data_IF_774669347254
#
_entry.id   IF_774669347254
#
_cell.length_a   1.000
_cell.length_b   1.000
_cell.length_c   1.000
_cell.angle_alpha   90.00
_cell.angle_beta   90.00
_cell.angle_gamma   90.00
#
_symmetry.space_group_name_H-M   'P 1'
#
loop_
_entity.id
_entity.type
_entity.pdbx_description
1 polymer ?
#
# COMPACT_ATOMS: atom_id res chain seq x y z
N UNK A 1 19.66 30.18 -6.27
CA UNK A 1 18.90 30.50 -7.32
C UNK A 1 16.96 30.76 -6.26
N UNK A 2 17.12 32.02 -6.02
CA UNK A 2 15.66 32.11 -5.28
C UNK A 2 14.93 31.61 -6.33
N UNK A 3 13.37 30.86 -5.79
CA UNK A 3 12.63 30.60 -6.48
C UNK A 3 11.67 31.88 -6.29
N UNK A 4 10.83 32.35 -7.11
CA UNK A 4 9.94 33.52 -6.95
C UNK A 4 8.19 32.70 -7.12
N UNK A 5 7.55 33.64 -6.50
CA UNK A 5 5.79 33.12 -6.23
C UNK A 5 5.41 32.45 -8.22
N UNK A 6 6.31 33.47 -8.81
CA UNK A 6 5.69 33.87 -10.51
C UNK A 6 6.42 32.39 -11.29
N UNK A 7 7.54 31.94 -10.77
CA UNK A 7 8.07 30.66 -11.15
C UNK A 7 8.05 29.71 -10.93
N UNK A 8 6.99 29.35 -9.63
CA UNK A 8 6.48 27.98 -9.37
C UNK A 8 5.12 28.06 -9.83
N UNK A 9 4.24 29.66 -10.25
CA UNK A 9 2.92 29.19 -10.77
C UNK A 9 3.59 29.31 -12.11
N UNK A 10 4.45 29.52 -13.03
CA UNK A 10 4.61 29.17 -14.03
C UNK A 10 5.10 27.99 -14.57
N UNK A 11 5.59 26.98 -13.69
CA UNK A 11 5.91 26.18 -13.09
C UNK A 11 4.41 24.47 -12.92
N UNK A 12 3.51 25.38 -12.23
CA UNK A 12 2.27 24.75 -12.02
C UNK A 12 1.27 24.59 -13.36
N UNK A 13 1.26 25.60 -14.08
CA UNK A 13 0.90 25.52 -14.81
C UNK A 13 1.43 24.63 -16.08
N UNK A 14 2.57 24.75 -16.42
CA UNK A 14 3.47 23.96 -16.98
C UNK A 14 2.69 22.45 -17.01
N UNK A 15 3.14 22.28 -15.48
CA UNK A 15 2.50 21.04 -15.15
C UNK A 15 0.84 20.22 -15.27
N UNK A 16 0.13 21.68 -14.97
CA UNK A 16 -1.03 21.29 -15.78
C UNK A 16 -1.47 20.85 -17.03
N UNK A 17 -0.41 21.83 -17.83
CA UNK A 17 -0.70 21.72 -19.36
C UNK A 17 -0.42 20.30 -19.73
N UNK A 18 0.55 19.41 -19.39
CA UNK A 18 1.37 18.34 -19.41
C UNK A 18 0.39 17.45 -18.68
N UNK A 19 -0.30 17.38 -17.78
CA UNK A 19 -1.08 16.24 -17.27
C UNK A 19 -2.30 16.27 -16.71
N UNK A 20 -3.19 17.67 -17.30
CA UNK A 20 -4.44 18.05 -17.17
C UNK A 20 -4.56 17.88 -14.93
N UNK A 21 -3.48 18.33 -14.15
CA UNK A 21 -3.98 18.42 -12.86
C UNK A 21 -2.43 18.87 -12.41
N UNK A 22 -2.92 19.86 -10.74
CA UNK A 22 -1.99 19.99 -10.19
C UNK A 22 -0.70 18.86 -9.91
N UNK A 23 0.91 19.62 -9.52
CA UNK A 23 1.26 17.97 -9.23
C UNK A 23 1.20 18.67 -7.53
N UNK A 24 0.86 17.21 -7.54
CA UNK A 24 1.59 16.75 -5.34
C UNK A 24 2.73 17.07 -5.39
N UNK A 25 2.78 16.71 -3.70
CA UNK A 25 4.04 17.17 -3.18
C UNK A 25 5.23 16.54 -3.67
N UNK A 26 5.00 15.40 -3.70
CA UNK A 26 6.07 14.03 -4.08
C UNK A 26 6.52 14.47 -5.95
N UNK A 27 5.55 14.79 -6.61
CA UNK A 27 5.74 14.86 -7.77
C UNK A 27 6.60 16.41 -7.98
N UNK A 28 6.20 17.47 -7.60
CA UNK A 28 7.40 18.71 -7.03
C UNK A 28 8.43 18.15 -6.74
N UNK A 29 9.20 17.21 -5.74
CA UNK A 29 10.29 16.73 -5.69
C UNK A 29 10.86 16.30 -7.18
N UNK A 30 10.01 15.82 -8.23
CA UNK A 30 10.74 14.75 -9.49
C UNK A 30 11.11 15.96 -10.73
N UNK A 31 10.36 16.92 -10.56
CA UNK A 31 10.65 17.89 -11.62
C UNK A 31 11.46 19.12 -11.91
N UNK A 32 12.22 19.31 -12.58
CA UNK A 32 13.86 20.04 -12.17
C UNK A 32 12.80 21.92 -12.24
N UNK A 33 12.31 21.94 -12.92
CA UNK A 33 11.38 23.32 -13.18
C UNK A 33 10.43 23.54 -12.00
N UNK A 34 10.55 22.84 -10.87
CA UNK A 34 9.62 23.08 -9.64
C UNK A 34 11.01 22.73 -8.77
N UNK A 35 10.24 24.10 -7.26
CA UNK A 35 10.93 23.95 -6.18
C UNK A 35 11.01 22.79 -5.20
N UNK A 36 11.51 22.14 -4.68
CA UNK A 36 11.69 21.36 -3.69
C UNK A 36 10.34 21.61 -2.76
N UNK A 37 9.56 20.08 -2.22
CA UNK A 37 8.21 20.43 -1.42
C UNK A 37 8.72 21.11 0.08
N UNK A 38 9.89 20.70 0.47
CA UNK A 38 10.67 21.52 1.74
C UNK A 38 10.90 22.60 1.84
N UNK A 39 11.28 23.48 0.08
CA UNK A 39 11.63 24.72 -0.10
C UNK A 39 10.15 25.63 0.17
N UNK A 40 9.31 24.94 -0.93
CA UNK A 40 7.56 25.77 -0.55
C UNK A 40 7.34 25.23 0.53
N UNK A 41 7.68 24.84 1.40
CA UNK A 41 7.03 24.56 2.85
C UNK A 41 7.44 25.80 3.88
N UNK A 42 9.30 25.94 3.80
CA UNK A 42 9.87 26.74 4.09
C UNK A 42 9.63 28.20 3.67
N UNK A 43 9.69 28.52 2.71
CA UNK A 43 9.45 30.14 1.98
C UNK A 43 7.77 30.21 1.68
N UNK A 44 7.12 29.86 2.10
CA UNK A 44 5.38 29.63 1.57
C UNK A 44 4.79 29.34 2.18
N UNK A 45 4.99 28.67 3.53
CA UNK A 45 4.40 27.98 4.25
C UNK A 45 3.04 26.91 3.92
N UNK A 46 3.83 25.76 3.05
CA UNK A 46 3.00 24.98 2.20
C UNK A 46 2.76 25.08 1.23
N UNK A 47 2.42 23.76 0.41
CA UNK A 47 1.53 23.80 -0.42
C UNK A 47 0.32 23.82 -0.68
N UNK A 48 -0.53 23.48 0.18
CA UNK A 48 -2.23 23.94 0.46
C UNK A 48 -2.23 25.40 0.70
N UNK A 49 -1.36 26.33 1.18
CA UNK A 49 -1.43 27.75 1.69
C UNK A 49 -0.67 28.31 0.43
N UNK A 50 0.21 27.87 -0.63
CA UNK A 50 0.93 28.30 -1.74
C UNK A 50 -0.52 28.36 -2.75
N UNK A 51 -1.27 27.28 -3.15
CA UNK A 51 -2.08 26.88 -3.95
C UNK A 51 -3.41 27.80 -3.58
N UNK A 52 -3.84 28.40 -2.20
CA UNK A 52 -4.87 29.26 -1.88
C UNK A 52 -4.33 30.28 -2.15
N UNK A 53 -3.52 30.58 -2.17
CA UNK A 53 -2.76 32.44 -2.22
C UNK A 53 -2.90 32.53 -4.08
N UNK A 54 -2.90 31.17 -4.80
CA UNK A 54 -3.31 31.43 -6.13
C UNK A 54 -4.40 31.37 -6.35
N UNK A 55 -5.57 31.29 -5.84
CA UNK A 55 -6.93 31.02 -5.91
C UNK A 55 -7.40 29.70 -6.56
N UNK A 56 -6.69 28.84 -6.57
CA UNK A 56 -6.39 27.48 -7.50
C UNK A 56 -8.15 26.24 -6.59
N UNK A 57 -9.02 25.85 -7.01
CA UNK A 57 -10.17 25.85 -6.56
C UNK A 57 -9.84 24.46 -5.61
N UNK A 58 -8.89 23.53 -5.25
CA UNK A 58 -8.32 22.19 -5.04
C UNK A 58 -7.01 23.07 -4.04
N UNK A 59 -7.20 23.39 -2.75
CA UNK A 59 -6.39 23.72 -2.31
C UNK A 59 -5.68 22.10 -1.54
N UNK A 60 -6.48 21.11 -1.74
CA UNK A 60 -5.99 20.23 -0.68
C UNK A 60 -6.48 18.53 -1.75
N UNK A 61 -5.55 18.22 -1.86
CA UNK A 61 -5.74 16.72 -2.68
C UNK A 61 -5.92 15.37 -1.56
N UNK A 62 -5.83 15.95 -0.26
CA UNK A 62 -6.27 14.84 0.65
C UNK A 62 -7.66 15.04 1.28
N UNK A 63 -8.37 15.97 1.04
CA UNK A 63 -9.41 15.84 1.14
C UNK A 63 -9.97 16.28 0.69
N UNK A 64 -11.75 15.76 0.34
CA UNK A 64 -12.81 15.65 -0.19
C UNK A 64 -12.97 14.44 -1.77
N UNK A 65 -13.76 14.65 -2.28
CA UNK A 65 -14.43 13.94 -3.58
C UNK A 65 -13.13 13.09 -4.40
N UNK A 66 -11.52 13.46 -4.67
CA UNK A 66 -10.78 13.25 -5.11
C UNK A 66 -10.38 11.40 -3.90
N UNK A 67 -10.10 11.90 -2.66
CA UNK A 67 -10.08 10.83 -1.83
C UNK A 67 -10.90 9.68 -1.70
N UNK A 68 -12.46 10.09 -1.84
CA UNK A 68 -13.38 9.23 -2.17
C UNK A 68 -13.48 8.38 -3.13
N UNK A 69 -13.03 8.92 -4.36
CA UNK A 69 -13.23 7.96 -5.38
C UNK A 69 -12.00 7.60 -5.89
N UNK A 70 -10.80 7.70 -5.07
CA UNK A 70 -9.49 7.13 -4.85
C UNK A 70 -9.52 5.81 -3.85
N UNK A 71 -10.38 6.11 -3.01
CA UNK A 71 -10.41 5.20 -1.85
C UNK A 71 -11.37 4.48 -2.31
N UNK A 72 -12.44 4.36 -3.17
CA UNK A 72 -13.21 3.55 -4.24
C UNK A 72 -12.45 2.67 -5.08
N UNK A 73 -12.02 3.32 -5.74
CA UNK A 73 -11.32 2.17 -6.69
C UNK A 73 -9.88 1.62 -6.29
N UNK A 74 -9.18 2.02 -4.93
CA UNK A 74 -8.35 1.11 -4.42
C UNK A 74 -9.06 -0.52 -3.28
N UNK A 75 -10.30 0.05 -2.89
CA UNK A 75 -11.05 -0.53 -2.43
C UNK A 75 -11.95 -1.44 -3.34
N UNK A 76 -12.39 -1.06 -4.64
CA UNK A 76 -12.74 -1.89 -5.55
C UNK A 76 -11.49 -2.58 -5.76
N UNK A 77 -10.53 -2.65 -6.40
CA UNK A 77 -9.19 -3.67 -6.64
C UNK A 77 -8.76 -4.46 -5.30
N UNK A 78 -9.10 -3.92 -4.59
CA UNK A 78 -8.15 -4.77 -2.97
C UNK A 78 -9.81 -5.54 -2.94
N UNK A 79 -10.81 -6.08 -3.22
CA UNK A 79 -11.96 -6.79 -3.35
C UNK A 79 -12.16 -7.39 -4.68
N UNK A 80 -11.78 -7.35 -5.67
CA UNK A 80 -11.14 -8.17 -6.90
C UNK A 80 -9.89 -9.18 -6.55
N UNK A 81 -8.91 -8.49 -5.83
CA UNK A 81 -8.16 -9.33 -5.56
C UNK A 81 -8.02 -10.19 -4.63
N UNK A 82 -8.86 -9.39 -3.47
CA UNK A 82 -9.34 -10.36 -2.53
C UNK A 82 -10.04 -11.79 -2.68
N UNK A 83 -10.92 -11.62 -3.60
CA UNK A 83 -11.57 -12.61 -4.71
C UNK A 83 -10.66 -13.72 -5.02
N UNK A 84 -9.55 -12.98 -6.41
CA UNK A 84 -8.71 -13.76 -6.58
C UNK A 84 -7.84 -14.69 -5.87
N UNK A 85 -7.55 -14.09 -4.48
CA UNK A 85 -6.64 -14.64 -3.83
C UNK A 85 -7.73 -15.95 -3.26
N UNK A 86 -8.78 -15.87 -2.88
CA UNK A 86 -10.03 -16.90 -2.02
C UNK A 86 -9.65 -17.66 -3.23
N UNK A 87 -10.34 -17.74 -4.36
CA UNK A 87 -10.38 -18.39 -4.98
C UNK A 87 -8.93 -19.38 -5.28
N UNK A 88 -7.66 -18.87 -5.60
CA UNK A 88 -6.52 -19.24 -5.64
C UNK A 88 -6.64 -20.42 -4.47
N UNK A 89 -6.64 -19.97 -3.17
CA UNK A 89 -6.09 -20.65 -1.64
C UNK A 89 -7.68 -22.08 -1.25
N UNK A 90 -8.77 -21.38 -1.96
CA UNK A 90 -9.71 -22.88 -2.24
C UNK A 90 -9.85 -23.73 -3.15
N UNK A 91 -9.05 -23.33 -4.36
CA UNK A 91 -8.91 -24.13 -5.45
C UNK A 91 -7.54 -25.68 -5.32
N UNK A 92 -7.02 -24.55 -3.97
CA UNK A 92 -5.66 -25.21 -3.99
C UNK A 92 -5.48 -25.77 -2.31
N UNK A 93 -6.15 -25.52 -1.35
CA UNK A 93 -6.03 -25.88 -0.09
C UNK A 93 -7.10 -26.79 0.33
N UNK A 94 -8.53 -26.37 -0.77
CA UNK A 94 -9.86 -26.95 -0.09
C UNK A 94 -10.92 -25.75 0.57
N UNK A 95 -11.84 -25.58 0.31
CA UNK A 95 -12.90 -24.62 1.21
C UNK A 95 -12.89 -24.78 2.68
N UNK A 96 -12.95 -26.21 3.22
CA UNK A 96 -12.80 -26.25 4.30
C UNK A 96 -11.81 -25.80 5.48
N UNK A 97 -10.71 -25.53 4.63
CA UNK A 97 -9.34 -25.60 4.76
C UNK A 97 -8.46 -24.06 5.11
N UNK A 98 -10.02 -22.97 4.70
CA UNK A 98 -9.90 -21.59 4.18
C UNK A 98 -10.60 -21.28 5.08
N UNK A 99 -10.19 -20.38 5.75
CA UNK A 99 -11.48 -19.60 6.88
C UNK A 99 -11.18 -18.17 6.91
N UNK A 100 -12.39 -17.53 6.24
CA UNK A 100 -12.65 -16.26 6.09
C UNK A 100 -12.63 -14.95 7.48
N UNK A 101 -11.99 -14.11 7.37
CA UNK A 101 -12.43 -12.69 8.37
C UNK A 101 -11.98 -13.91 9.93
N UNK A 102 -11.33 -14.69 10.04
CA UNK A 102 -10.84 -15.11 11.17
C UNK A 102 -10.19 -14.55 12.67
N UNK A 103 -10.65 -13.88 13.41
CA UNK A 103 -9.93 -12.35 14.51
C UNK A 103 -9.06 -13.46 14.71
N UNK A 104 -7.88 -12.09 15.27
CA UNK A 104 -6.90 -12.22 16.07
C UNK A 104 -6.97 -12.78 17.26
N UNK A 105 -5.90 -13.42 18.27
CA UNK A 105 -5.74 -13.99 19.29
C UNK A 105 -6.57 -12.84 20.75
N UNK A 106 -6.37 -11.70 20.35
CA UNK A 106 -6.76 -10.66 20.85
C UNK A 106 -8.23 -10.34 20.40
N UNK A 107 -8.75 -10.69 19.52
CA UNK A 107 -9.80 -9.95 18.81
C UNK A 107 -10.10 -8.99 18.44
N UNK A 108 -8.95 -8.08 18.02
CA UNK A 108 -8.99 -6.68 17.96
C UNK A 108 -8.88 -6.55 16.38
N UNK A 109 -8.14 -7.49 15.94
CA UNK A 109 -8.35 -7.29 14.36
C UNK A 109 -9.11 -8.68 13.55
N UNK A 110 -8.74 -9.00 12.32
CA UNK A 110 -9.35 -10.13 11.70
C UNK A 110 -8.83 -10.32 10.45
N UNK A 111 -7.79 -11.46 10.10
CA UNK A 111 -7.19 -11.71 9.07
C UNK A 111 -8.33 -11.60 7.43
N UNK A 112 -8.30 -11.69 6.60
CA UNK A 112 -8.97 -11.55 5.46
C UNK A 112 -8.94 -13.65 5.22
N UNK A 113 -7.61 -14.27 5.48
CA UNK A 113 -7.91 -15.61 5.14
C UNK A 113 -7.30 -16.03 6.28
N UNK A 114 -7.12 -17.06 7.18
CA UNK A 114 -6.46 -18.38 7.56
C UNK A 114 -6.71 -19.12 7.10
N UNK A 115 -5.11 -19.93 6.63
CA UNK A 115 -4.92 -21.33 5.68
C UNK A 115 -4.40 -22.73 6.94
N UNK A 116 -5.23 -23.97 6.61
CA UNK A 116 -4.80 -24.69 6.92
C UNK A 116 -4.27 -25.59 6.03
N UNK A 117 -2.59 -26.12 6.65
CA UNK A 117 -2.10 -26.45 5.22
C UNK A 117 -1.77 -27.93 6.07
N UNK A 118 -0.80 -29.04 6.01
CA UNK A 118 0.00 -30.06 6.14
C UNK A 118 0.95 -29.38 6.66
N UNK A 119 1.26 -29.82 8.35
CA UNK A 119 1.81 -29.25 9.20
C UNK A 119 2.05 -27.87 9.57
N UNK A 120 1.24 -27.07 8.93
CA UNK A 120 1.26 -25.26 9.69
C UNK A 120 0.03 -24.58 9.08
N UNK A 121 0.46 -23.43 9.52
CA UNK A 121 -1.14 -22.67 9.71
C UNK A 121 -0.44 -21.11 9.63
N UNK A 122 -0.85 -20.84 8.78
CA UNK A 122 -0.57 -19.32 8.08
C UNK A 122 -1.80 -17.94 8.40
N UNK A 123 -1.64 -17.27 8.37
CA UNK A 123 -2.50 -15.91 8.24
C UNK A 123 -2.16 -15.14 7.26
N UNK A 124 -3.55 -14.15 6.50
CA UNK A 124 -2.76 -13.84 5.27
C UNK A 124 -3.77 -12.21 5.14
N UNK A 125 -3.12 -11.83 4.56
CA UNK A 125 -3.83 -9.65 4.95
C UNK A 125 -3.49 -9.73 3.02
N UNK A 126 -4.19 -9.28 2.73
CA UNK A 126 -4.77 -8.59 1.20
C UNK A 126 -4.66 -7.39 1.55
N UNK A 127 -3.39 -6.76 0.59
CA UNK A 127 -3.82 -4.77 0.43
C UNK A 127 -3.08 -4.36 -0.81
N UNK A 128 -4.07 -3.35 -1.38
CA UNK A 128 -3.63 -2.78 -2.86
C UNK A 128 -2.61 -1.63 -2.19
N UNK A 129 -1.67 -1.21 -2.50
CA UNK A 129 -1.09 -0.25 -2.17
C UNK A 129 -0.97 0.74 -3.75
N UNK A 130 -0.95 1.77 -3.21
CA UNK A 130 -0.72 2.61 -4.89
C UNK A 130 0.70 2.80 -5.13
N UNK A 131 1.66 2.75 -3.85
CA UNK A 131 2.77 2.93 -4.32
C UNK A 131 4.00 2.35 -3.12
N UNK A 132 4.93 2.45 -3.46
CA UNK A 132 6.09 1.89 -2.74
C UNK A 132 6.10 2.32 -1.23
N UNK A 133 6.09 3.65 -1.06
CA UNK A 133 6.10 4.31 0.46
C UNK A 133 4.75 4.18 0.98
N UNK A 134 3.97 3.68 -0.03
CA UNK A 134 2.50 3.35 0.81
C UNK A 134 2.52 1.96 1.41
N UNK A 135 3.36 1.14 1.16
CA UNK A 135 3.69 -0.33 1.54
C UNK A 135 4.36 -0.24 2.80
N UNK A 136 4.98 0.95 3.28
CA UNK A 136 5.45 0.52 4.16
C UNK A 136 4.47 1.23 5.37
N UNK A 137 3.86 2.18 4.62
CA UNK A 137 2.91 2.65 6.28
C UNK A 137 1.78 1.05 6.74
N UNK A 138 1.44 0.21 4.94
CA UNK A 138 0.30 -0.70 5.23
C UNK A 138 0.82 -2.01 6.14
N UNK A 139 2.32 -2.21 6.24
CA UNK A 139 3.18 -2.92 6.64
C UNK A 139 3.12 -2.63 8.05
N UNK A 140 3.59 -1.33 8.58
CA UNK A 140 3.58 -0.68 9.81
C UNK A 140 1.92 -1.35 10.40
N UNK A 141 0.84 -0.67 10.04
CA UNK A 141 0.00 -0.74 10.59
C UNK A 141 -0.71 -2.17 11.02
N UNK A 142 -0.35 -2.83 10.13
CA UNK A 142 -0.63 -5.00 9.65
C UNK A 142 0.53 -5.45 11.10
N UNK A 143 1.95 -4.95 10.93
CA UNK A 143 3.01 -5.44 12.37
C UNK A 143 2.42 -4.78 13.36
N UNK A 144 1.77 -3.99 13.36
CA UNK A 144 1.57 -3.55 14.86
C UNK A 144 0.20 -3.93 15.39
N UNK A 145 -0.65 -4.96 14.54
CA UNK A 145 -1.72 -5.88 14.79
C UNK A 145 -1.25 -7.32 15.12
N UNK A 146 -0.84 -7.80 13.84
CA UNK A 146 0.07 -8.69 13.93
C UNK A 146 1.11 -9.25 14.32
N UNK A 147 1.61 -8.55 14.85
CA UNK A 147 3.38 -8.94 15.24
C UNK A 147 3.41 -9.93 16.48
N UNK A 148 2.41 -9.84 16.58
CA UNK A 148 1.92 -11.04 18.27
C UNK A 148 1.42 -12.54 17.88
N UNK A 149 1.09 -12.66 16.88
CA UNK A 149 0.22 -13.67 16.43
C UNK A 149 1.76 -15.29 16.31
N UNK A 150 0.65 -15.87 17.22
CA UNK A 150 2.15 -17.55 17.15
C UNK A 150 2.02 -18.31 15.78
N UNK A 151 1.68 -17.94 15.21
CA UNK A 151 1.44 -18.49 13.48
C UNK A 151 2.26 -17.56 12.16
N UNK A 152 2.82 -18.06 11.30
CA UNK A 152 3.27 -17.62 10.19
C UNK A 152 2.22 -16.21 9.76
N UNK A 153 2.37 -15.13 8.98
CA UNK A 153 1.51 -13.88 8.66
C UNK A 153 1.83 -13.71 6.98
N UNK A 154 1.29 -13.97 6.64
CA UNK A 154 1.67 -13.41 5.12
C UNK A 154 1.09 -11.87 4.56
N UNK A 155 2.04 -11.17 4.65
CA UNK A 155 1.14 -9.94 3.19
C UNK A 155 0.94 -9.57 2.32
N UNK A 156 -0.04 -9.88 1.57
CA UNK A 156 0.03 -10.21 -0.38
C UNK A 156 -0.28 -8.90 -0.65
N UNK A 157 0.87 -8.17 -1.00
CA UNK A 157 1.00 -6.96 -1.80
C UNK A 157 0.16 -7.34 -3.30
N UNK A 158 -0.97 -6.64 -3.35
CA UNK A 158 -1.56 -6.87 -4.85
C UNK A 158 -1.74 -5.88 -5.92
N UNK A 159 -0.91 -4.75 -5.71
CA UNK A 159 -0.49 -3.89 -6.99
C UNK A 159 0.92 -4.31 -7.88
N UNK A 160 0.86 -4.72 -9.03
CA UNK A 160 1.26 -5.55 -10.11
C UNK A 160 2.72 -4.43 -10.38
N UNK A 161 2.43 -3.16 -10.18
CA UNK A 161 3.40 -2.36 -10.28
C UNK A 161 4.69 -2.27 -9.56
N UNK A 162 4.68 -3.34 -8.39
CA UNK A 162 5.55 -2.98 -7.36
C UNK A 162 6.41 -4.50 -7.26
N UNK A 163 7.50 -4.60 -7.55
CA UNK A 163 7.74 -5.77 -7.97
C UNK A 163 8.64 -6.77 -6.08
N UNK A 164 8.85 -7.50 -6.52
CA UNK A 164 9.05 -8.35 -5.26
C UNK A 164 10.55 -8.03 -4.76
N UNK A 165 11.67 -7.37 -6.18
CA UNK A 165 12.61 -6.90 -5.16
C UNK A 165 12.61 -5.49 -4.31
N UNK A 166 11.87 -4.49 -5.33
CA UNK A 166 11.40 -3.32 -4.26
C UNK A 166 10.80 -3.59 -2.95
N UNK A 167 10.15 -4.94 -2.56
CA UNK A 167 9.35 -4.80 -1.00
C UNK A 167 11.00 -5.75 -0.47
N UNK A 168 11.27 -6.23 -1.18
CA UNK A 168 12.74 -6.61 0.07
C UNK A 168 13.68 -5.91 0.40
N UNK A 169 14.08 -4.86 -1.15
CA UNK A 169 14.86 -3.61 -0.54
C UNK A 169 14.38 -2.30 0.48
N UNK A 170 13.09 -2.21 0.51
CA UNK A 170 12.25 -2.23 1.29
C UNK A 170 12.64 -2.98 3.05
N UNK A 171 12.44 -4.14 2.95
CA UNK A 171 12.59 -4.87 4.31
C UNK A 171 14.32 -4.78 4.99
N UNK A 172 14.85 -4.64 3.70
CA UNK A 172 16.30 -4.81 4.17
C UNK A 172 16.85 -2.73 4.91
N UNK A 173 15.76 -2.46 4.39
CA UNK A 173 16.09 -0.76 4.95
C UNK A 173 15.91 -0.09 5.88
N UNK A 174 14.50 -1.04 6.84
CA UNK A 174 14.08 -0.92 7.76
C UNK A 174 15.00 -0.79 8.89
N UNK A 175 14.49 -0.15 9.83
CA UNK A 175 15.73 0.48 10.95
C UNK A 175 15.26 -0.70 12.24
N UNK A 176 13.80 -1.00 12.09
CA UNK A 176 13.57 -2.43 12.73
C UNK A 176 13.00 -3.12 11.93
N UNK A 177 14.15 -4.62 12.10
CA UNK A 177 13.22 -5.72 10.87
C UNK A 177 11.93 -6.02 11.24
N UNK A 178 11.41 -6.91 10.34
CA UNK A 178 9.88 -7.42 10.62
C UNK A 178 10.38 -8.96 11.71
N UNK A 179 9.74 -9.01 12.17
CA UNK A 179 9.22 -10.39 12.96
C UNK A 179 9.32 -11.66 11.91
N UNK A 180 9.84 -12.60 12.93
CA UNK A 180 10.63 -13.70 11.79
C UNK A 180 8.99 -14.43 11.17
N UNK A 181 8.22 -14.13 11.60
CA UNK A 181 6.78 -14.88 11.28
C UNK A 181 6.03 -14.05 10.37
N UNK A 182 6.46 -13.21 10.19
CA UNK A 182 5.72 -12.06 9.12
C UNK A 182 6.39 -12.05 7.74
N UNK A 183 5.96 -11.94 6.68
CA UNK A 183 6.34 -12.41 5.63
C UNK A 183 5.56 -11.50 4.07
N UNK A 184 6.42 -10.60 3.34
CA UNK A 184 5.81 -9.86 2.51
C UNK A 184 5.78 -10.71 1.06
N UNK A 185 5.25 -10.84 0.15
CA UNK A 185 4.74 -10.97 -1.28
C UNK A 185 4.28 -10.39 -2.09
N UNK A 186 4.77 -10.04 -3.38
CA UNK A 186 3.53 -9.82 -4.22
C UNK A 186 2.59 -10.87 -4.49
N UNK A 187 1.90 -11.07 -5.41
CA UNK A 187 1.05 -11.94 -5.99
C UNK A 187 1.57 -13.29 -6.07
N UNK A 188 2.38 -13.07 -7.40
CA UNK A 188 2.95 -13.65 -8.37
C UNK A 188 3.77 -14.62 -7.57
N UNK A 189 4.52 -14.13 -6.04
CA UNK A 189 5.41 -14.91 -5.28
C UNK A 189 4.83 -15.97 -4.60
N UNK A 190 3.77 -15.01 -4.08
CA UNK A 190 3.02 -15.81 -3.18
C UNK A 190 2.42 -17.23 -4.02
N UNK A 191 1.93 -16.71 -4.71
CA UNK A 191 1.20 -18.14 -5.73
C UNK A 191 2.03 -18.97 -5.79
N UNK A 192 3.29 -18.78 -5.91
CA UNK A 192 4.25 -19.74 -6.25
C UNK A 192 4.49 -20.61 -4.94
N UNK A 193 5.01 -19.80 -4.34
CA UNK A 193 5.45 -20.02 -2.36
C UNK A 193 3.97 -21.06 -2.40
N UNK A 194 2.89 -20.34 -1.91
CA UNK A 194 1.64 -21.41 -1.55
C UNK A 194 1.87 -22.64 -2.48
N UNK A 195 1.79 -22.87 -3.48
CA UNK A 195 1.80 -24.03 -4.54
C UNK A 195 2.89 -24.97 -4.01
N UNK A 196 4.03 -24.50 -3.61
CA UNK A 196 4.86 -25.69 -2.51
C UNK A 196 4.20 -26.23 -1.46
N UNK A 197 3.11 -25.63 -0.76
CA UNK A 197 2.48 -26.06 0.49
C UNK A 197 2.05 -27.50 -0.27
N UNK A 198 1.71 -28.35 0.89
CA UNK A 198 1.22 -29.31 1.22
C UNK A 198 -0.29 -29.44 1.53
N UNK A 199 -1.62 -29.05 0.94
CA UNK A 199 -2.89 -29.34 1.72
C UNK A 199 -2.94 -30.42 2.54
N UNK A 200 -4.00 -29.66 3.50
CA UNK A 200 -4.30 -31.40 4.08
C UNK A 200 -5.43 -32.02 3.51
N UNK A 201 -5.39 -33.20 4.11
CA UNK A 201 -6.02 -34.30 3.29
C UNK A 201 -6.68 -34.65 4.91
N UNK A 202 -8.36 -34.90 4.30
CA UNK A 202 -8.90 -35.56 5.52
C UNK A 202 -9.36 -37.33 5.37
N UNK A 203 -8.30 -37.90 6.47
CA UNK A 203 -8.15 -39.37 6.39
C UNK A 203 -9.65 -39.51 6.82
#
# INVERSE_FOLDING_TARGET
>A
MSWTEQKIKEGFERFFSEHGRYPTAHEIDSYDYLPSSRQIQRKFGGLPFLRQKMGHPTADFTKGEIRSSKARFIGKRGLDYEQLVKKFLIDKFGEMFVHEQQPTSDYTSRFDFVVYAKNKQFGIDVFFPESIRNVVGCVNHKEKIYGKTNFEVIFVQANSAISQENIELLIKRRKNPLPKNIHIFNTDIFFRWANELKPLEII
#
